data_IF_309977134164
#
_entry.id   IF_309977134164
#
_cell.length_a   1.000
_cell.length_b   1.000
_cell.length_c   1.000
_cell.angle_alpha   90.00
_cell.angle_beta   90.00
_cell.angle_gamma   90.00
#
_symmetry.space_group_name_H-M   'P 1'
#
loop_
_entity.id
_entity.type
_entity.pdbx_description
1 polymer ?
#
# COMPACT_ATOMS: atom_id res chain seq x y z
N UNK A 1 37.68 -7.66 -9.67
CA UNK A 1 37.39 -9.07 -10.13
C UNK A 1 35.95 -8.85 -8.90
N UNK A 2 34.76 -8.89 -9.18
CA UNK A 2 33.54 -8.26 -8.65
C UNK A 2 32.51 -9.29 -9.80
N UNK A 3 32.42 -10.28 -8.73
CA UNK A 3 31.42 -11.13 -10.40
C UNK A 3 30.22 -11.22 -9.07
N UNK A 4 29.27 -10.87 -9.80
CA UNK A 4 27.37 -12.00 -9.99
C UNK A 4 27.39 -12.24 -9.32
N UNK A 5 26.43 -11.71 -8.19
CA UNK A 5 25.25 -12.59 -7.60
C UNK A 5 24.04 -11.99 -8.15
N UNK A 6 23.67 -11.94 -9.94
CA UNK A 6 22.72 -12.26 -10.22
C UNK A 6 21.82 -13.28 -10.18
N UNK A 7 21.21 -12.95 -8.58
CA UNK A 7 19.51 -14.20 -8.78
C UNK A 7 18.69 -13.98 -10.08
N UNK A 8 18.25 -15.25 -10.41
CA UNK A 8 17.05 -15.64 -11.09
C UNK A 8 16.28 -15.29 -10.49
N UNK A 9 14.90 -14.94 -11.08
CA UNK A 9 13.59 -14.67 -10.71
C UNK A 9 13.03 -16.07 -10.61
N UNK A 10 13.63 -17.65 -10.91
CA UNK A 10 13.07 -18.29 -10.48
C UNK A 10 12.68 -18.52 -8.66
N UNK A 11 11.44 -19.08 -7.96
CA UNK A 11 11.02 -18.94 -6.94
C UNK A 11 11.19 -20.15 -6.21
N UNK A 12 12.61 -20.11 -5.22
CA UNK A 12 12.66 -21.31 -4.74
C UNK A 12 11.53 -21.97 -4.52
N UNK A 13 11.27 -23.15 -5.07
CA UNK A 13 10.19 -24.51 -4.23
C UNK A 13 10.53 -24.12 -2.70
N UNK A 14 9.32 -23.66 -2.00
CA UNK A 14 10.03 -23.44 -0.72
C UNK A 14 9.91 -25.09 0.45
N UNK A 15 11.05 -24.87 0.40
CA UNK A 15 12.13 -26.40 1.19
C UNK A 15 10.28 -26.49 1.89
N UNK A 16 9.81 -25.36 2.74
CA UNK A 16 8.76 -25.83 3.61
C UNK A 16 8.16 -26.61 3.10
N UNK A 17 6.95 -26.11 1.91
CA UNK A 17 5.95 -26.51 1.77
C UNK A 17 6.42 -28.25 0.59
N UNK A 18 7.28 -28.10 0.38
CA UNK A 18 7.78 -29.53 0.30
C UNK A 18 7.75 -30.47 1.52
N UNK A 19 8.09 -29.91 2.65
CA UNK A 19 8.31 -30.73 3.97
C UNK A 19 6.88 -31.07 4.50
N UNK A 20 5.79 -29.87 4.14
CA UNK A 20 4.51 -30.72 4.45
C UNK A 20 4.07 -31.05 4.03
N UNK A 21 3.99 -30.71 1.77
CA UNK A 21 3.32 -32.05 0.99
C UNK A 21 3.90 -33.30 1.87
N UNK A 22 5.19 -33.98 2.42
CA UNK A 22 5.53 -34.66 2.98
C UNK A 22 4.96 -35.40 4.10
N UNK A 23 4.66 -34.46 4.74
CA UNK A 23 3.86 -34.22 6.81
C UNK A 23 2.49 -34.70 6.22
N UNK A 24 1.83 -34.17 5.21
CA UNK A 24 0.60 -34.31 4.61
C UNK A 24 0.14 -35.84 4.05
N UNK A 25 1.33 -36.69 3.21
CA UNK A 25 1.28 -37.51 2.99
C UNK A 25 1.81 -38.84 3.87
N UNK A 26 0.28 -39.70 3.86
CA UNK A 26 0.58 -40.91 4.76
C UNK A 26 1.78 -41.92 4.19
N UNK A 27 2.02 -41.64 3.16
CA UNK A 27 2.63 -42.89 2.50
C UNK A 27 3.94 -42.55 2.33
N UNK A 28 4.74 -41.44 2.52
CA UNK A 28 5.68 -40.74 2.19
C UNK A 28 6.78 -41.91 3.11
N UNK A 29 7.88 -42.20 2.23
CA UNK A 29 8.80 -43.30 3.35
C UNK A 29 9.85 -42.49 4.39
N UNK A 30 9.64 -42.75 5.59
CA UNK A 30 9.97 -42.22 6.56
C UNK A 30 11.85 -42.21 6.10
N UNK A 31 12.70 -40.99 7.10
CA UNK A 31 14.21 -41.59 6.88
C UNK A 31 14.58 -43.13 7.27
N UNK A 32 14.15 -42.88 8.55
CA UNK A 32 14.32 -44.66 8.93
C UNK A 32 14.00 -45.73 8.01
N UNK A 33 13.08 -45.77 7.02
CA UNK A 33 12.60 -46.66 6.32
C UNK A 33 13.73 -46.66 4.96
N UNK A 34 13.48 -45.39 4.79
CA UNK A 34 14.53 -45.29 3.25
C UNK A 34 16.16 -45.60 4.09
N UNK A 35 16.70 -46.02 5.48
CA UNK A 35 18.00 -46.24 5.71
C UNK A 35 18.11 -47.77 5.75
N UNK A 36 16.51 -48.28 6.29
CA UNK A 36 16.95 -49.80 6.34
C UNK A 36 16.30 -50.14 4.98
N UNK A 37 15.95 -49.79 3.74
CA UNK A 37 15.82 -50.41 2.29
C UNK A 37 17.19 -50.29 2.20
N UNK A 38 18.01 -49.52 1.93
CA UNK A 38 19.14 -49.06 1.39
C UNK A 38 20.28 -50.42 2.00
N UNK A 39 20.28 -50.45 3.43
CA UNK A 39 20.93 -51.36 4.32
C UNK A 39 20.66 -52.91 3.71
N UNK A 40 19.69 -53.15 3.34
CA UNK A 40 19.32 -54.43 2.80
C UNK A 40 18.98 -54.15 1.13
N UNK A 41 19.27 -53.41 0.14
CA UNK A 41 19.76 -53.22 -0.48
C UNK A 41 21.22 -53.65 -0.88
N UNK A 42 21.93 -53.17 0.07
CA UNK A 42 23.62 -53.40 0.06
C UNK A 42 24.27 -54.57 0.88
N UNK A 43 22.90 -55.61 1.51
CA UNK A 43 23.47 -57.17 1.78
C UNK A 43 24.21 -56.48 3.10
N UNK A 44 23.54 -55.30 3.89
CA UNK A 44 24.49 -54.83 4.92
C UNK A 44 24.15 -55.43 6.04
N UNK A 45 24.85 -55.90 6.84
CA UNK A 45 24.50 -56.02 8.86
C UNK A 45 24.10 -54.84 9.01
N UNK A 46 23.86 -54.39 10.37
CA UNK A 46 23.09 -52.73 11.38
C UNK A 46 24.83 -52.73 11.83
N UNK A 47 25.44 -53.93 12.02
CA UNK A 47 26.86 -53.57 12.65
C UNK A 47 27.61 -53.00 11.12
N UNK A 48 27.69 -53.56 10.31
CA UNK A 48 28.40 -53.22 8.98
C UNK A 48 28.13 -51.53 8.61
N UNK A 49 26.53 -51.41 8.74
CA UNK A 49 25.99 -49.89 8.15
C UNK A 49 26.10 -48.66 9.19
N UNK A 50 26.29 -49.19 10.27
CA UNK A 50 26.84 -48.82 11.82
C UNK A 50 28.37 -48.02 11.38
N UNK A 51 29.21 -48.99 11.10
CA UNK A 51 30.75 -48.63 10.90
C UNK A 51 30.83 -47.85 9.46
N UNK A 52 30.21 -48.64 8.97
CA UNK A 52 30.00 -47.50 7.51
C UNK A 52 30.04 -45.62 7.70
N UNK A 53 28.92 -45.82 8.79
CA UNK A 53 28.04 -44.43 8.75
C UNK A 53 29.10 -44.01 9.72
N UNK A 54 29.97 -44.74 10.57
CA UNK A 54 30.62 -44.41 11.42
C UNK A 54 30.40 -43.98 12.37
N UNK A 55 29.35 -44.65 13.37
CA UNK A 55 28.53 -44.20 14.51
C UNK A 55 28.50 -45.15 15.50
N UNK A 56 27.89 -45.22 16.60
CA UNK A 56 27.88 -46.24 17.20
C UNK A 56 26.67 -47.01 17.17
N UNK A 57 26.67 -48.36 17.65
CA UNK A 57 25.26 -49.36 17.26
C UNK A 57 23.74 -48.52 17.56
N UNK A 58 23.99 -48.03 19.33
CA UNK A 58 22.96 -47.31 19.53
C UNK A 58 22.66 -46.02 19.07
N UNK A 59 23.68 -44.87 18.30
CA UNK A 59 23.31 -44.10 17.25
C UNK A 59 22.70 -44.49 15.97
N UNK A 60 23.05 -45.84 15.96
CA UNK A 60 22.19 -46.41 14.51
C UNK A 60 20.78 -46.57 14.70
N UNK A 61 21.07 -47.09 15.27
CA UNK A 61 19.61 -48.34 16.18
C UNK A 61 18.39 -46.60 16.45
N UNK A 62 18.97 -45.61 17.20
CA UNK A 62 18.16 -44.55 17.54
C UNK A 62 17.87 -43.70 16.43
N UNK A 63 18.37 -44.23 15.03
CA UNK A 63 18.13 -43.18 13.85
C UNK A 63 17.09 -43.99 12.68
N UNK A 64 17.03 -45.57 13.05
CA UNK A 64 15.71 -46.39 12.23
C UNK A 64 15.06 -46.55 13.03
N UNK A 65 15.08 -45.99 14.37
CA UNK A 65 13.52 -46.28 15.32
C UNK A 65 13.06 -45.00 15.42
N UNK A 66 13.44 -43.67 14.97
CA UNK A 66 12.81 -42.19 14.78
C UNK A 66 13.01 -41.60 15.92
N UNK A 67 13.92 -42.12 16.89
CA UNK A 67 13.92 -41.51 18.36
C UNK A 67 15.17 -40.57 18.49
N UNK A 68 15.65 -39.99 17.23
CA UNK A 68 16.73 -39.39 17.33
C UNK A 68 15.96 -37.95 16.53
N UNK A 69 16.49 -37.08 17.72
CA UNK A 69 15.45 -35.95 18.06
C UNK A 69 16.28 -34.56 17.31
N UNK A 70 17.43 -34.69 17.33
CA UNK A 70 18.30 -33.71 16.78
C UNK A 70 19.64 -34.79 15.64
N UNK A 71 19.69 -34.02 14.47
CA UNK A 71 20.38 -34.42 13.21
C UNK A 71 21.60 -33.39 13.22
N UNK A 72 23.01 -33.79 13.48
CA UNK A 72 23.77 -32.34 13.28
C UNK A 72 24.45 -32.52 11.22
N UNK A 73 25.03 -31.49 11.36
CA UNK A 73 24.85 -31.74 9.72
C UNK A 73 26.29 -32.80 9.27
N UNK A 74 26.96 -33.58 9.98
CA UNK A 74 27.88 -34.18 9.59
C UNK A 74 26.78 -35.30 9.33
N UNK A 75 26.35 -35.94 10.22
CA UNK A 75 25.23 -37.02 10.16
C UNK A 75 24.58 -36.96 9.09
N UNK A 76 24.07 -35.81 8.96
CA UNK A 76 23.59 -35.14 7.56
C UNK A 76 23.84 -35.89 6.13
N UNK A 77 25.36 -35.08 6.03
CA UNK A 77 26.17 -35.33 5.21
C UNK A 77 26.79 -37.23 4.66
N UNK A 78 26.23 -37.77 5.98
CA UNK A 78 27.06 -39.12 5.97
C UNK A 78 25.87 -39.96 5.28
N UNK A 79 24.56 -39.83 6.01
CA UNK A 79 23.34 -40.29 5.23
C UNK A 79 23.12 -39.77 3.78
N UNK A 80 23.33 -38.95 3.35
CA UNK A 80 23.27 -38.05 2.03
C UNK A 80 24.03 -39.17 1.46
N UNK A 81 25.48 -39.24 1.32
CA UNK A 81 25.97 -40.53 0.43
C UNK A 81 25.44 -41.84 0.89
N UNK A 82 25.06 -42.34 1.95
CA UNK A 82 24.75 -43.85 2.10
C UNK A 82 23.80 -43.94 1.47
N UNK A 83 22.62 -43.15 1.97
CA UNK A 83 21.21 -43.55 0.82
C UNK A 83 21.38 -43.13 -0.69
N UNK A 84 22.56 -41.95 -1.44
CA UNK A 84 22.88 -41.89 -2.35
C UNK A 84 21.60 -40.82 -2.77
N UNK A 85 21.72 -39.88 -1.65
CA UNK A 85 20.66 -38.70 -2.15
C UNK A 85 21.23 -37.19 -1.73
N UNK A 86 20.74 -35.85 -1.84
CA UNK A 86 21.01 -35.19 -1.82
C UNK A 86 20.80 -34.50 -0.34
N UNK A 87 22.05 -33.71 0.42
CA UNK A 87 21.56 -33.34 1.85
C UNK A 87 20.43 -33.18 1.99
N UNK A 88 20.16 -32.01 1.09
CA UNK A 88 18.62 -31.21 1.03
C UNK A 88 17.83 -32.40 0.93
N UNK A 89 17.18 -33.26 0.05
CA UNK A 89 16.90 -34.74 0.60
C UNK A 89 16.48 -35.23 1.61
N UNK A 90 17.97 -35.70 2.91
CA UNK A 90 18.28 -35.71 3.71
C UNK A 90 17.39 -34.83 4.97
N UNK A 91 17.34 -33.91 4.82
CA UNK A 91 17.34 -32.97 5.57
C UNK A 91 15.38 -32.06 5.32
N UNK A 92 15.06 -32.84 4.53
CA UNK A 92 13.52 -33.00 3.93
C UNK A 92 13.19 -33.76 5.02
N UNK A 93 13.69 -35.15 4.74
CA UNK A 93 12.80 -36.01 5.40
C UNK A 93 13.42 -36.26 6.90
N UNK A 94 13.93 -36.00 7.05
CA UNK A 94 14.21 -35.55 8.98
C UNK A 94 13.29 -34.70 9.30
N UNK A 95 13.16 -33.65 8.61
CA UNK A 95 12.23 -32.54 9.12
C UNK A 95 10.80 -32.85 9.00
N UNK A 96 10.27 -33.16 7.97
CA UNK A 96 9.25 -34.27 8.05
C UNK A 96 9.23 -35.98 9.16
N UNK A 97 10.01 -35.72 9.23
CA UNK A 97 10.16 -37.72 10.56
C UNK A 97 9.60 -36.35 12.28
N UNK A 98 10.86 -35.71 12.53
CA UNK A 98 11.10 -35.12 13.74
C UNK A 98 10.63 -33.56 14.11
N UNK A 99 9.95 -33.18 13.07
CA UNK A 99 9.29 -31.76 13.84
C UNK A 99 7.93 -32.15 13.94
N UNK A 100 7.21 -32.05 15.22
CA UNK A 100 5.96 -32.18 16.01
C UNK A 100 5.33 -30.90 15.08
N UNK A 101 3.86 -30.99 15.22
CA UNK A 101 3.35 -29.60 14.39
C UNK A 101 3.66 -28.28 15.20
N UNK A 102 3.97 -28.56 16.27
CA UNK A 102 4.25 -27.50 17.11
C UNK A 102 5.72 -26.67 16.72
N UNK A 103 6.74 -27.52 15.84
CA UNK A 103 7.84 -26.88 15.91
C UNK A 103 7.67 -26.46 14.38
N UNK A 104 7.07 -26.48 13.25
CA UNK A 104 6.63 -26.51 12.26
C UNK A 104 6.01 -25.00 12.33
N UNK A 105 4.29 -24.76 13.21
CA UNK A 105 4.25 -23.52 13.73
C UNK A 105 5.24 -22.14 14.22
N UNK A 106 6.30 -23.05 14.72
CA UNK A 106 7.40 -21.87 14.87
C UNK A 106 8.31 -21.26 13.94
N UNK A 107 8.37 -22.33 12.76
CA UNK A 107 9.09 -21.96 11.81
C UNK A 107 8.41 -20.94 10.85
N UNK A 108 6.91 -21.36 11.22
CA UNK A 108 6.09 -20.45 10.07
C UNK A 108 5.94 -19.38 10.72
N UNK A 109 5.53 -19.09 12.06
CA UNK A 109 5.90 -17.60 12.86
C UNK A 109 7.24 -16.83 12.56
N UNK A 110 8.46 -17.32 12.67
CA UNK A 110 9.77 -16.61 12.19
C UNK A 110 9.47 -16.41 11.01
N UNK A 111 9.04 -17.24 9.30
CA UNK A 111 8.71 -16.72 8.48
C UNK A 111 7.91 -15.47 8.34
N UNK A 112 7.16 -15.39 9.04
CA UNK A 112 5.83 -14.50 8.85
C UNK A 112 6.28 -12.98 9.82
N UNK A 113 7.25 -13.07 10.46
CA UNK A 113 8.04 -12.29 11.40
C UNK A 113 8.28 -11.59 10.71
N UNK A 114 9.50 -12.51 9.63
CA UNK A 114 10.52 -11.77 9.02
C UNK A 114 9.40 -11.19 7.70
N UNK A 115 8.65 -11.73 6.89
CA UNK A 115 7.90 -10.95 5.70
C UNK A 115 7.67 -9.60 6.42
N UNK A 116 6.92 -9.36 8.08
CA UNK A 116 6.34 -8.40 8.50
C UNK A 116 7.50 -7.60 8.23
N UNK A 117 8.78 -7.65 9.11
CA UNK A 117 9.88 -6.85 9.45
C UNK A 117 10.65 -5.77 7.60
N UNK A 118 10.45 -7.21 6.86
CA UNK A 118 10.80 -6.82 5.53
C UNK A 118 10.37 -5.90 4.40
N UNK A 119 8.85 -6.07 4.92
CA UNK A 119 7.80 -5.36 4.57
C UNK A 119 6.84 -4.10 4.64
N UNK A 120 7.16 -4.00 6.10
CA UNK A 120 6.27 -2.89 7.05
C UNK A 120 7.30 -2.03 7.70
N UNK A 121 6.92 -1.04 8.03
CA UNK A 121 7.31 -0.49 9.04
C UNK A 121 6.63 -0.13 10.35
N UNK A 122 6.83 -1.40 11.39
CA UNK A 122 6.21 -1.32 12.01
C UNK A 122 6.31 -0.55 13.57
N UNK A 123 6.97 0.50 13.85
CA UNK A 123 7.72 1.59 14.38
C UNK A 123 6.23 2.56 13.94
N UNK A 124 6.53 3.22 12.77
CA UNK A 124 5.85 4.40 12.25
C UNK A 124 4.22 3.55 11.87
N UNK A 125 3.53 2.24 11.96
CA UNK A 125 2.51 1.89 12.28
C UNK A 125 2.13 1.94 13.30
N UNK A 126 2.92 1.55 14.25
CA UNK A 126 2.84 1.52 16.05
C UNK A 126 2.44 2.90 15.71
N UNK A 127 3.51 3.66 15.90
CA UNK A 127 3.45 5.23 15.76
C UNK A 127 2.00 5.98 15.31
N UNK A 128 1.47 5.71 14.43
CA UNK A 128 0.51 5.60 13.46
C UNK A 128 -0.88 5.58 14.24
N UNK A 129 -1.31 4.26 14.92
CA UNK A 129 -2.37 3.77 15.46
C UNK A 129 -2.89 2.89 15.26
N UNK A 130 -2.10 2.13 13.84
CA UNK A 130 -2.44 1.49 12.81
C UNK A 130 -2.32 -0.02 13.65
N UNK A 131 -1.12 -0.34 14.60
CA UNK A 131 -0.72 -1.19 15.15
C UNK A 131 -0.91 -0.93 16.78
N UNK A 132 -1.12 -1.73 17.24
CA UNK A 132 -1.27 -1.90 18.99
C UNK A 132 0.03 -2.44 19.90
N UNK A 133 0.37 -3.29 19.32
CA UNK A 133 1.40 -4.08 20.25
C UNK A 133 2.81 -4.66 19.11
N UNK A 134 3.33 -4.78 19.78
CA UNK A 134 5.16 -4.99 18.94
C UNK A 134 4.82 -6.89 19.22
N UNK A 135 3.78 -7.41 19.36
CA UNK A 135 3.09 -8.68 19.01
C UNK A 135 3.53 -9.24 17.50
N UNK A 136 4.12 -10.17 17.06
CA UNK A 136 4.26 -10.07 15.29
C UNK A 136 3.13 -11.10 14.78
N UNK A 137 2.50 -11.89 15.79
CA UNK A 137 1.61 -12.68 15.25
C UNK A 137 0.13 -11.78 15.65
N UNK A 138 -0.10 -10.48 16.31
CA UNK A 138 -1.19 -9.52 16.48
C UNK A 138 -1.31 -8.61 15.21
N UNK A 139 0.32 -8.65 14.60
CA UNK A 139 0.82 -7.56 13.74
C UNK A 139 0.15 -8.16 12.54
N UNK A 140 0.27 -9.81 12.20
CA UNK A 140 0.06 -10.82 11.27
C UNK A 140 -1.42 -10.79 10.90
N UNK A 141 -1.96 -10.74 11.91
CA UNK A 141 -3.64 -10.80 12.04
C UNK A 141 -4.23 -9.52 12.01
N UNK A 142 -3.53 -8.21 12.25
CA UNK A 142 -4.30 -7.06 11.92
C UNK A 142 -4.03 -6.45 10.39
N UNK A 143 -2.64 -7.22 9.97
CA UNK A 143 -2.44 -6.59 8.48
C UNK A 143 -3.45 -7.79 7.56
N UNK A 144 -3.59 -9.29 7.96
CA UNK A 144 -4.20 -10.13 7.24
C UNK A 144 -6.15 -9.47 7.20
N UNK A 145 -6.19 -9.24 8.62
CA UNK A 145 -7.97 -8.69 8.44
C UNK A 145 -7.86 -7.22 8.17
N UNK A 146 -6.97 -5.88 7.56
CA UNK A 146 -7.16 -4.86 7.57
C UNK A 146 -7.14 -5.39 5.91
N UNK A 147 -6.53 -5.96 5.10
CA UNK A 147 -6.04 -6.29 4.10
C UNK A 147 -7.42 -7.34 3.27
N UNK A 148 -8.32 -8.06 4.07
CA UNK A 148 -8.80 -9.52 4.43
C UNK A 148 -7.86 -10.22 3.19
N UNK A 149 -6.57 -10.60 3.45
CA UNK A 149 -5.88 -11.65 2.73
C UNK A 149 -5.93 -12.57 3.60
N UNK A 150 -5.66 -14.02 2.97
CA UNK A 150 -5.54 -15.37 3.47
C UNK A 150 -4.46 -15.23 3.73
N UNK A 151 -3.06 -14.73 3.46
CA UNK A 151 -1.60 -15.04 3.52
C UNK A 151 -1.34 -13.51 3.68
N UNK A 152 0.26 -13.36 4.52
CA UNK A 152 1.04 -12.24 3.99
C UNK A 152 1.51 -12.41 2.50
N UNK A 153 2.16 -13.40 2.20
CA UNK A 153 2.25 -13.87 0.38
C UNK A 153 1.49 -13.45 -0.04
N UNK A 154 0.11 -13.26 -0.08
CA UNK A 154 -0.50 -12.77 -0.87
C UNK A 154 -0.41 -11.16 -1.33
N UNK A 155 -0.27 -10.65 -0.26
CA UNK A 155 0.27 -8.76 -0.11
C UNK A 155 1.64 -8.90 -0.70
N UNK A 156 2.39 -9.76 -0.96
CA UNK A 156 3.79 -9.89 -1.12
C UNK A 156 3.92 -10.25 -3.01
N UNK A 157 2.76 -11.12 -3.52
CA UNK A 157 2.45 -10.67 -4.82
C UNK A 157 1.97 -9.64 -5.44
N UNK A 158 0.77 -9.49 -4.83
CA UNK A 158 -0.09 -8.12 -5.16
C UNK A 158 0.55 -6.64 -4.74
N UNK A 159 1.49 -6.64 -3.93
CA UNK A 159 2.57 -5.75 -4.05
C UNK A 159 3.40 -5.26 -5.07
N UNK A 160 3.84 -6.72 -5.95
CA UNK A 160 4.85 -7.09 -6.53
C UNK A 160 4.40 -6.71 -8.11
N UNK A 161 3.00 -6.85 -8.18
CA UNK A 161 2.05 -6.64 -9.37
C UNK A 161 1.92 -5.34 -9.63
N UNK A 162 1.76 -4.38 -8.22
CA UNK A 162 1.35 -2.67 -8.18
C UNK A 162 2.36 -2.00 -8.26
N UNK A 163 3.43 -2.24 -7.53
CA UNK A 163 4.60 -1.11 -7.29
C UNK A 163 6.02 -1.75 -8.54
N UNK A 164 5.89 -2.56 -9.31
CA UNK A 164 7.33 -3.25 -10.45
C UNK A 164 6.65 -2.65 -11.60
N UNK A 165 5.63 -2.45 -11.88
CA UNK A 165 5.26 -1.84 -13.07
C UNK A 165 5.94 -0.16 -13.30
N UNK A 166 6.34 0.13 -11.88
CA UNK A 166 6.45 1.92 -12.49
C UNK A 166 8.10 2.22 -12.65
N UNK A 167 8.74 0.81 -13.03
CA UNK A 167 10.42 0.88 -12.78
C UNK A 167 11.13 0.26 -12.40
N UNK A 168 12.26 -0.26 -12.56
CA UNK A 168 13.26 -1.05 -11.84
C UNK A 168 13.88 -0.60 -10.57
N UNK A 169 13.14 0.47 -9.73
CA UNK A 169 13.28 0.92 -8.23
C UNK A 169 12.71 0.56 -7.87
N UNK A 170 13.28 -0.59 -6.88
CA UNK A 170 12.17 -1.08 -5.46
C UNK A 170 12.05 0.22 -4.62
N UNK A 171 10.50 0.46 -4.72
CA UNK A 171 10.00 1.46 -3.62
C UNK A 171 10.56 1.10 -1.87
N UNK A 172 11.70 1.63 -1.72
CA UNK A 172 12.67 1.52 -0.27
C UNK A 172 12.09 2.13 0.38
N UNK A 173 10.65 2.93 0.52
CA UNK A 173 9.94 3.15 1.66
C UNK A 173 8.27 2.71 1.72
N UNK A 174 8.37 1.23 2.63
CA UNK A 174 7.94 0.36 3.24
C UNK A 174 6.42 1.54 3.71
N UNK A 175 6.38 2.32 3.66
CA UNK A 175 5.45 3.33 4.37
C UNK A 175 4.74 3.80 3.24
N UNK A 176 5.31 4.15 2.36
CA UNK A 176 4.95 4.37 0.69
C UNK A 176 4.22 3.12 -0.05
N UNK A 177 4.63 2.50 -0.20
CA UNK A 177 4.36 0.88 -0.37
C UNK A 177 2.86 0.81 0.57
N UNK A 178 3.23 0.59 2.26
CA UNK A 178 1.58 0.40 2.61
C UNK A 178 0.80 1.15 2.02
N UNK A 179 0.65 2.27 1.59
CA UNK A 179 -0.27 3.51 1.46
C UNK A 179 -0.80 3.05 0.19
N UNK A 180 0.20 3.24 -0.81
CA UNK A 180 -0.19 3.22 -2.25
C UNK A 180 -1.13 1.74 -2.32
N UNK A 181 -0.53 0.53 -1.93
CA UNK A 181 -1.14 -0.75 -1.56
C UNK A 181 -2.91 -0.51 -0.79
N UNK A 182 -2.67 0.14 0.32
CA UNK A 182 -4.04 0.86 0.61
C UNK A 182 -4.74 1.72 0.02
N UNK A 183 -4.96 2.49 -0.98
CA UNK A 183 -5.52 3.12 -1.78
C UNK A 183 -5.76 2.25 -2.95
N UNK A 184 -4.77 1.43 -3.49
CA UNK A 184 -5.28 0.67 -4.89
C UNK A 184 -6.09 -0.32 -4.53
N UNK A 185 -5.52 -1.27 -3.21
CA UNK A 185 -7.03 -1.92 -2.44
C UNK A 185 -8.24 -1.71 -2.65
N UNK A 186 -8.50 -0.38 -1.92
CA UNK A 186 -9.51 0.70 -1.47
C UNK A 186 -10.23 0.94 -2.74
N UNK A 187 -9.62 1.09 -3.75
CA UNK A 187 -10.36 1.32 -5.38
C UNK A 187 -10.89 0.50 -6.25
N UNK A 188 -9.66 -1.01 -5.85
CA UNK A 188 -10.62 -1.51 -6.34
C UNK A 188 -11.63 -2.79 -5.68
N UNK A 189 -12.05 -2.14 -4.33
CA UNK A 189 -13.23 -2.35 -3.60
C UNK A 189 -14.30 -1.85 -3.96
N UNK A 190 -13.99 -0.04 -3.61
CA UNK A 190 -14.87 0.62 -4.29
C UNK A 190 -16.06 0.43 -5.40
N UNK A 191 -15.02 0.07 -6.31
CA UNK A 191 -15.60 -0.77 -7.48
C UNK A 191 -17.03 0.52 -8.12
N UNK A 192 -16.09 1.48 -8.78
CA UNK A 192 -17.03 2.47 -8.79
C UNK A 192 -18.22 2.04 -10.47
N UNK A 193 -19.71 2.28 -10.50
CA UNK A 193 -20.17 0.86 -11.45
C UNK A 193 -20.65 2.32 -12.52
N UNK A 194 -20.12 3.77 -12.50
CA UNK A 194 -20.46 4.53 -13.17
C UNK A 194 -19.25 4.55 -14.75
N UNK A 195 -19.64 4.46 -15.72
CA UNK A 195 -18.44 4.43 -17.32
C UNK A 195 -18.00 5.52 -16.63
N UNK A 196 -16.49 5.62 -17.04
CA UNK A 196 -15.73 7.07 -17.22
C UNK A 196 -16.25 7.80 -18.07
N UNK A 197 -16.17 9.41 -17.82
CA UNK A 197 -17.02 10.38 -18.66
C UNK A 197 -15.87 11.77 -18.91
N UNK A 198 -14.46 11.29 -19.56
CA UNK A 198 -14.10 12.96 -19.29
C UNK A 198 -14.95 14.12 -19.90
N UNK A 199 -15.89 14.21 -20.58
CA UNK A 199 -16.42 15.35 -20.75
C UNK A 199 -17.08 16.13 -19.71
N UNK A 200 -17.72 15.00 -18.96
CA UNK A 200 -18.39 15.58 -17.61
C UNK A 200 -17.26 15.92 -16.56
N UNK A 201 -16.41 15.58 -16.12
CA UNK A 201 -15.13 16.10 -15.39
C UNK A 201 -14.57 17.30 -16.28
N UNK A 202 -14.29 17.86 -17.46
CA UNK A 202 -14.29 18.68 -18.04
C UNK A 202 -15.39 19.76 -17.76
N UNK A 203 -16.35 19.62 -17.60
CA UNK A 203 -17.70 20.22 -17.88
C UNK A 203 -17.48 20.60 -16.07
N UNK A 204 -17.57 19.86 -14.93
CA UNK A 204 -17.52 20.13 -13.37
C UNK A 204 -15.90 20.71 -13.07
N UNK A 205 -15.12 20.86 -13.42
CA UNK A 205 -14.18 21.59 -13.35
C UNK A 205 -14.02 22.83 -13.39
N UNK A 206 -14.86 23.45 -14.35
CA UNK A 206 -15.56 25.14 -15.07
C UNK A 206 -15.88 25.06 -13.51
N UNK A 207 -16.66 24.20 -12.78
CA UNK A 207 -18.05 24.49 -11.97
C UNK A 207 -17.40 24.70 -10.41
N UNK A 208 -16.14 24.28 -10.26
CA UNK A 208 -15.08 24.32 -9.12
C UNK A 208 -14.87 25.24 -7.88
N UNK A 209 -14.99 26.10 -8.51
CA UNK A 209 -14.45 27.69 -7.85
C UNK A 209 -15.76 27.48 -7.06
N UNK A 210 -17.17 27.82 -6.82
CA UNK A 210 -18.10 27.84 -6.00
C UNK A 210 -18.24 27.20 -4.93
N UNK A 211 -18.07 25.63 -5.03
CA UNK A 211 -17.67 24.46 -3.97
C UNK A 211 -16.71 24.80 -3.36
N UNK A 212 -15.65 25.36 -3.45
CA UNK A 212 -14.97 26.02 -2.56
C UNK A 212 -15.06 26.59 -1.80
N UNK A 213 -16.16 27.92 -1.75
CA UNK A 213 -16.68 28.58 -0.66
C UNK A 213 -18.39 27.76 0.40
N UNK A 214 -18.14 26.44 -0.01
CA UNK A 214 -19.18 25.67 0.60
C UNK A 214 -18.36 25.03 1.52
N UNK A 215 -17.47 25.29 2.82
CA UNK A 215 -16.24 24.59 3.76
C UNK A 215 -16.79 23.18 3.76
N UNK A 216 -18.47 23.34 4.17
CA UNK A 216 -18.52 21.76 4.63
C UNK A 216 -18.79 20.99 3.69
N UNK A 217 -19.90 21.32 2.78
CA UNK A 217 -20.28 20.30 1.90
C UNK A 217 -19.60 20.02 0.28
N UNK A 218 -18.87 21.34 0.04
CA UNK A 218 -18.57 21.68 -1.36
C UNK A 218 -17.48 20.34 -1.73
N UNK A 219 -16.56 19.74 -0.78
CA UNK A 219 -15.51 19.06 -1.45
C UNK A 219 -16.10 17.62 -1.18
N UNK A 220 -16.93 17.37 -0.45
CA UNK A 220 -18.27 15.83 -0.57
C UNK A 220 -19.18 15.63 -2.17
N UNK A 221 -19.30 17.00 -2.70
CA UNK A 221 -20.60 17.31 -3.47
C UNK A 221 -19.42 17.09 -4.97
N UNK A 222 -18.57 17.72 -4.80
CA UNK A 222 -17.27 17.57 -5.97
C UNK A 222 -17.21 15.91 -5.87
N UNK A 223 -17.01 15.38 -4.97
CA UNK A 223 -16.24 14.08 -4.86
C UNK A 223 -17.44 13.03 -5.49
N UNK A 224 -18.99 13.42 -5.20
CA UNK A 224 -20.13 12.14 -5.52
C UNK A 224 -20.44 12.84 -6.91
N UNK A 225 -19.69 14.06 -7.69
CA UNK A 225 -19.92 14.26 -9.20
C UNK A 225 -18.91 13.72 -9.85
N UNK A 226 -17.58 13.99 -9.45
CA UNK A 226 -16.82 12.88 -9.98
C UNK A 226 -17.14 11.45 -10.06
N UNK A 227 -17.45 10.93 -8.91
CA UNK A 227 -18.06 9.58 -9.08
C UNK A 227 -18.74 9.18 -9.71
N UNK A 228 -20.25 9.63 -10.14
CA UNK A 228 -21.08 9.79 -11.68
C UNK A 228 -20.29 9.85 -13.12
N UNK A 229 -18.84 10.84 -12.80
CA UNK A 229 -18.07 10.90 -14.00
C UNK A 229 -17.46 9.73 -14.11
N UNK A 230 -17.10 8.82 -13.27
CA UNK A 230 -16.42 7.23 -13.27
C UNK A 230 -15.06 7.55 -12.58
N UNK A 231 -14.85 8.58 -12.21
CA UNK A 231 -13.45 9.02 -11.07
C UNK A 231 -13.86 8.95 -9.71
N UNK A 232 -13.29 7.91 -9.08
CA UNK A 232 -13.17 7.23 -7.65
C UNK A 232 -12.12 8.43 -7.17
N UNK A 233 -12.84 9.43 -6.08
CA UNK A 233 -11.83 9.96 -5.27
C UNK A 233 -12.43 9.51 -3.60
N UNK A 234 -10.98 9.48 -2.83
CA UNK A 234 -10.97 8.99 -1.52
C UNK A 234 -10.03 9.86 -1.13
N UNK A 235 -10.21 9.79 0.44
CA UNK A 235 -9.13 10.86 1.21
C UNK A 235 -8.82 9.79 1.75
N UNK A 236 -7.28 9.94 2.65
CA UNK A 236 -6.51 9.15 3.15
C UNK A 236 -5.66 9.87 4.17
N UNK A 237 -5.38 9.53 5.25
CA UNK A 237 -4.35 10.23 6.39
C UNK A 237 -2.87 10.07 5.98
N UNK A 238 -2.39 11.66 5.88
CA UNK A 238 -1.54 11.59 5.55
C UNK A 238 -0.48 10.57 6.33
N UNK A 239 0.77 9.75 5.71
CA UNK A 239 1.79 9.09 6.62
C UNK A 239 2.56 10.30 7.15
N UNK A 240 2.99 9.90 8.49
CA UNK A 240 4.11 10.52 8.89
C UNK A 240 5.38 10.70 8.16
N UNK A 241 6.26 11.27 7.38
CA UNK A 241 7.22 11.33 6.80
C UNK A 241 7.31 11.39 5.43
N UNK A 242 6.23 11.24 5.11
CA UNK A 242 5.78 11.12 3.00
C UNK A 242 5.19 12.40 3.15
N UNK A 243 5.41 13.26 2.22
CA UNK A 243 5.62 14.58 1.10
C UNK A 243 4.39 14.20 0.38
N UNK A 244 4.04 13.38 0.26
CA UNK A 244 2.65 12.64 -0.54
C UNK A 244 1.01 13.91 -0.28
N UNK A 245 0.47 14.17 -0.63
CA UNK A 245 0.25 15.51 -1.34
C UNK A 245 -0.99 14.57 -1.84
N UNK A 246 -1.06 13.93 -2.95
CA UNK A 246 -2.16 13.12 -3.81
C UNK A 246 -1.26 12.19 -4.42
N UNK A 247 -2.40 11.23 -4.80
CA UNK A 247 -2.11 10.59 -6.09
C UNK A 247 -3.27 9.80 -6.88
N UNK A 248 -2.86 9.69 -8.37
CA UNK A 248 -3.63 9.37 -9.34
C UNK A 248 -3.70 7.80 -10.01
N UNK A 249 -4.27 6.89 -10.02
CA UNK A 249 -4.41 5.85 -10.00
C UNK A 249 -5.42 5.72 -11.12
N UNK A 250 -5.28 4.36 -11.84
CA UNK A 250 -5.62 3.46 -12.89
C UNK A 250 -6.41 2.18 -12.23
N UNK A 251 -7.58 1.99 -12.35
CA UNK A 251 -7.94 0.25 -11.07
C UNK A 251 -9.03 0.45 -12.63
N UNK A 252 -9.29 -1.05 -12.90
CA UNK A 252 -10.19 -1.18 -13.41
C UNK A 252 -10.52 -0.34 -14.77
N UNK A 253 -9.20 0.00 -15.60
CA UNK A 253 -9.49 0.99 -16.66
C UNK A 253 -10.07 2.21 -16.46
N UNK A 254 -10.44 3.02 -15.10
CA UNK A 254 -10.95 4.28 -14.64
C UNK A 254 -9.66 4.81 -13.25
N UNK A 255 -9.90 6.02 -13.79
CA UNK A 255 -9.05 7.00 -12.72
C UNK A 255 -9.69 7.00 -11.62
N UNK A 256 -8.98 7.08 -10.71
CA UNK A 256 -8.84 7.19 -9.06
C UNK A 256 -8.06 8.08 -8.54
N UNK A 257 -8.55 8.81 -7.87
CA UNK A 257 -7.72 9.55 -7.08
C UNK A 257 -7.55 9.72 -5.29
N UNK A 258 -6.46 9.31 -4.66
CA UNK A 258 -6.30 9.63 -3.24
C UNK A 258 -5.87 11.19 -2.88
N UNK A 259 -6.26 11.99 -2.08
CA UNK A 259 -6.05 13.23 -1.76
C UNK A 259 -5.87 13.09 -0.12
N UNK A 260 -4.76 13.43 -0.16
CA UNK A 260 -4.58 13.61 1.59
C UNK A 260 -4.66 14.70 2.52
N UNK A 261 -4.68 14.32 3.58
CA UNK A 261 -5.04 16.06 5.07
C UNK A 261 -3.84 15.94 5.43
N UNK A 262 -2.68 16.45 3.95
CA UNK A 262 -1.62 16.41 4.94
C UNK A 262 -1.29 18.07 5.09
N UNK A 263 -0.30 18.90 5.83
CA UNK A 263 -0.16 19.77 6.74
C UNK A 263 -2.08 20.51 7.12
N UNK A 264 -2.88 19.88 6.55
CA UNK A 264 -4.38 19.79 7.22
C UNK A 264 -4.83 21.48 7.01
N UNK A 265 -4.88 21.52 5.65
CA UNK A 265 -5.09 23.27 5.19
C UNK A 265 -6.30 22.63 4.23
N UNK A 266 -7.37 23.58 4.43
CA UNK A 266 -8.65 23.56 3.35
C UNK A 266 -8.30 24.04 1.59
N UNK A 267 -6.90 25.00 1.66
CA UNK A 267 -7.15 25.61 0.29
C UNK A 267 -6.11 24.78 -0.51
N UNK A 268 -5.05 24.04 0.62
CA UNK A 268 -4.26 23.23 -0.20
C UNK A 268 -5.16 21.85 -0.28
N UNK A 269 -5.62 21.42 0.00
CA UNK A 269 -6.65 20.23 -0.07
C UNK A 269 -7.54 20.26 -1.58
N UNK A 270 -7.98 21.33 -1.68
CA UNK A 270 -8.91 22.30 -3.10
C UNK A 270 -7.42 21.91 -4.33
N UNK A 271 -6.51 22.56 -3.92
CA UNK A 271 -5.62 22.34 -4.72
C UNK A 271 -4.69 21.39 -5.44
N UNK A 272 -4.28 20.02 -4.35
CA UNK A 272 -4.05 19.04 -4.55
C UNK A 272 -4.79 18.16 -5.61
N UNK A 273 -6.54 18.17 -4.68
CA UNK A 273 -7.91 17.58 -6.01
C UNK A 273 -7.36 17.82 -7.46
N UNK A 274 -7.42 19.52 -7.57
CA UNK A 274 -7.42 20.34 -8.75
C UNK A 274 -6.34 19.58 -9.79
N UNK A 275 -5.03 19.75 -8.99
CA UNK A 275 -3.26 18.74 -9.31
C UNK A 275 -3.77 18.00 -10.08
N UNK A 276 -4.33 16.54 -9.16
CA UNK A 276 -4.62 15.30 -9.45
C UNK A 276 -5.63 14.98 -10.70
N UNK A 277 -6.42 16.25 -10.72
CA UNK A 277 -7.47 16.08 -11.77
C UNK A 277 -7.02 16.70 -13.14
N UNK A 278 -6.01 17.52 -12.89
CA UNK A 278 -4.85 17.91 -14.43
C UNK A 278 -4.12 16.68 -14.74
N UNK A 279 -3.77 15.85 -14.30
CA UNK A 279 -3.31 14.29 -14.18
C UNK A 279 -4.56 13.25 -15.30
N UNK A 280 -5.69 13.09 -14.60
CA UNK A 280 -6.82 12.70 -15.08
C UNK A 280 -6.83 13.42 -16.54
N UNK A 281 -7.15 14.63 -16.78
CA UNK A 281 -7.62 15.76 -18.11
C UNK A 281 -6.47 15.45 -19.45
N UNK A 282 -5.25 15.30 -18.39
CA UNK A 282 -4.13 16.02 -19.82
C UNK A 282 -2.70 14.46 -19.88
N UNK A 283 -3.16 13.47 -18.73
CA UNK A 283 -2.30 12.74 -18.99
C UNK A 283 -2.77 11.16 -18.69
N UNK A 284 -3.76 10.97 -18.95
CA UNK A 284 -4.40 9.73 -18.39
C UNK A 284 -4.10 8.89 -19.18
N UNK A 285 -3.39 8.57 -20.85
CA UNK A 285 -2.61 7.95 -21.42
C UNK A 285 -1.64 7.38 -20.75
N UNK A 286 -0.66 8.18 -20.39
CA UNK A 286 0.70 7.82 -19.70
C UNK A 286 0.40 7.04 -18.46
N UNK A 287 -0.73 7.79 -17.52
CA UNK A 287 -1.02 7.04 -16.04
C UNK A 287 -1.46 5.54 -16.81
N UNK A 288 -2.31 5.51 -17.40
CA UNK A 288 -2.34 3.54 -18.22
C UNK A 288 -1.28 2.94 -18.48
N UNK A 289 -0.15 3.37 -18.38
CA UNK A 289 1.15 2.49 -18.49
C UNK A 289 1.72 2.16 -17.74
N UNK A 290 1.79 3.37 -16.71
CA UNK A 290 2.42 3.09 -15.27
C UNK A 290 1.43 2.80 -13.77
N UNK A 291 0.35 2.44 -14.32
CA UNK A 291 -0.57 2.48 -13.17
C UNK A 291 -1.42 3.66 -12.80
N UNK A 292 0.14 4.58 -11.80
CA UNK A 292 0.10 5.32 -10.71
C UNK A 292 1.05 6.00 -10.89
N UNK A 293 0.52 7.87 -10.82
CA UNK A 293 1.40 8.55 -10.28
C UNK A 293 1.21 9.18 -8.66
N UNK A 294 2.24 9.77 -8.08
CA UNK A 294 2.25 10.49 -6.85
C UNK A 294 3.46 11.80 -6.89
N UNK A 295 2.78 12.83 -6.49
CA UNK A 295 3.03 14.28 -6.32
C UNK A 295 4.84 14.43 -6.04
N UNK A 296 5.21 12.63 -5.26
CA UNK A 296 6.60 12.64 -5.42
C UNK A 296 7.44 12.28 -5.43
N UNK A 297 8.43 11.99 -6.97
CA UNK A 297 8.96 11.45 -7.70
C UNK A 297 8.58 11.35 -8.70
N UNK A 298 9.61 11.78 -9.70
CA UNK A 298 10.68 11.44 -10.81
C UNK A 298 10.76 12.63 -11.86
N UNK A 299 12.60 12.95 -11.56
CA UNK A 299 13.23 14.11 -12.18
C UNK A 299 12.68 13.81 -13.99
N UNK A 300 12.05 12.95 -14.32
CA UNK A 300 11.80 12.91 -15.72
C UNK A 300 10.62 13.64 -15.81
N UNK A 301 9.31 13.95 -15.33
CA UNK A 301 8.18 14.35 -15.34
C UNK A 301 7.88 15.43 -14.82
N UNK A 302 8.95 16.79 -14.85
CA UNK A 302 8.78 17.74 -14.43
C UNK A 302 7.65 18.90 -15.04
N UNK A 303 8.11 18.63 -16.51
CA UNK A 303 6.82 19.24 -17.61
C UNK A 303 5.38 19.00 -16.77
N UNK A 304 4.26 17.57 -16.48
CA UNK A 304 3.75 17.10 -16.14
C UNK A 304 2.90 17.38 -15.11
N UNK A 305 4.26 17.89 -13.76
CA UNK A 305 3.91 18.15 -12.78
C UNK A 305 3.52 19.90 -12.78
N UNK A 306 4.42 20.55 -13.36
CA UNK A 306 4.20 22.04 -13.83
C UNK A 306 2.99 21.99 -14.45
N UNK A 307 2.43 21.33 -15.53
CA UNK A 307 1.33 21.24 -16.51
C UNK A 307 0.18 21.15 -15.43
N UNK A 308 0.28 20.41 -14.13
CA UNK A 308 -1.02 20.20 -13.16
C UNK A 308 -1.05 21.14 -12.18
N UNK A 309 0.20 21.75 -11.87
CA UNK A 309 -0.07 23.17 -11.08
C UNK A 309 -0.56 24.04 -11.61
N UNK A 310 -0.08 24.47 -12.77
CA UNK A 310 -0.51 25.84 -13.03
C UNK A 310 -2.00 25.32 -13.50
N UNK A 311 -2.66 23.95 -14.18
CA UNK A 311 -3.98 23.69 -14.39
C UNK A 311 -4.93 23.97 -12.96
N UNK A 312 -4.41 23.43 -11.86
CA UNK A 312 -5.06 24.01 -10.89
C UNK A 312 -4.97 25.59 -10.42
N UNK A 313 -3.77 26.13 -10.60
CA UNK A 313 -4.12 27.59 -9.83
C UNK A 313 -4.95 28.09 -11.15
N UNK A 314 -5.24 27.84 -12.43
CA UNK A 314 -5.77 29.07 -13.47
C UNK A 314 -7.49 28.50 -12.95
N UNK A 315 -7.43 27.39 -12.30
CA UNK A 315 -8.81 27.09 -12.85
C UNK A 315 -9.31 27.11 -11.15
N UNK A 316 -8.51 27.37 -9.68
CA UNK A 316 -8.80 27.97 -8.65
C UNK A 316 -9.00 29.92 -8.72
N UNK A 317 -7.68 30.81 -9.58
CA UNK A 317 -7.55 32.05 -9.31
C UNK A 317 -7.10 32.01 -11.08
N UNK A 318 -7.27 32.71 -11.89
CA UNK A 318 -6.57 32.83 -12.92
C UNK A 318 -5.04 34.29 -12.78
N UNK A 319 -4.11 33.95 -13.80
CA UNK A 319 -3.48 34.73 -13.23
C UNK A 319 -3.55 35.85 -13.09
N UNK A 320 -4.11 36.64 -13.91
CA UNK A 320 -4.25 37.47 -13.77
C UNK A 320 -5.21 38.33 -12.81
N UNK A 321 -6.10 37.19 -12.41
CA UNK A 321 -7.35 38.18 -11.30
C UNK A 321 -6.44 37.67 -9.88
N UNK A 322 -5.24 36.81 -9.87
CA UNK A 322 -4.53 36.74 -8.74
C UNK A 322 -3.51 38.01 -9.01
N UNK A 323 -2.52 38.37 -9.94
CA UNK A 323 -2.11 39.32 -9.99
C UNK A 323 -2.29 40.94 -9.53
N UNK A 324 -3.86 40.56 -9.51
CA UNK A 324 -4.41 42.15 -9.58
C UNK A 324 -4.33 41.87 -7.84
N UNK A 325 -5.31 41.02 -6.89
CA UNK A 325 -5.55 41.08 -6.08
C UNK A 325 -4.18 40.69 -4.84
N UNK A 326 -2.62 40.54 -5.08
CA UNK A 326 -2.18 40.35 -4.59
C UNK A 326 -1.17 41.81 -4.09
N UNK A 327 -1.68 42.78 -4.43
CA UNK A 327 -1.13 44.16 -4.38
C UNK A 327 -1.97 44.60 -2.92
N UNK A 328 -3.42 43.95 -2.68
CA UNK A 328 -4.34 44.29 -1.89
C UNK A 328 -3.96 43.12 -0.46
N UNK A 329 -3.14 42.69 -0.75
CA UNK A 329 -3.31 41.08 0.12
C UNK A 329 -3.76 41.32 1.59
N UNK A 330 -2.91 42.33 2.19
CA UNK A 330 -3.26 43.32 3.45
C UNK A 330 -4.28 43.64 3.89
N UNK A 331 -5.28 44.06 2.85
CA UNK A 331 -6.78 44.38 2.86
C UNK A 331 -7.81 43.00 3.03
N UNK A 332 -7.69 42.65 4.42
CA UNK A 332 -9.04 41.78 4.58
C UNK A 332 -10.23 41.82 3.57
N UNK A 333 -10.74 42.85 4.25
CA UNK A 333 -12.33 43.16 3.39
C UNK A 333 -12.24 43.20 1.97
N UNK A 334 -11.21 43.80 1.53
CA UNK A 334 -10.67 43.71 0.49
C UNK A 334 -11.02 42.80 -0.52
N UNK A 335 -9.96 41.48 -0.11
CA UNK A 335 -9.91 40.30 -0.32
C UNK A 335 -10.75 39.14 -0.22
N UNK A 336 -11.54 38.91 0.83
CA UNK A 336 -13.14 38.83 0.95
C UNK A 336 -14.02 39.22 -0.23
N UNK A 337 -14.21 40.39 -0.54
CA UNK A 337 -15.26 41.03 -1.12
C UNK A 337 -14.52 40.14 -2.50
N UNK A 338 -13.20 40.21 -3.31
CA UNK A 338 -12.62 40.28 -4.30
C UNK A 338 -12.95 38.43 -4.75
N UNK A 339 -12.54 37.80 -3.60
CA UNK A 339 -13.48 36.64 -3.50
C UNK A 339 -14.38 35.62 -3.78
N UNK A 340 -15.34 36.67 -3.35
CA UNK A 340 -16.81 36.85 -3.43
C UNK A 340 -17.46 36.47 -5.12
N UNK A 341 -16.32 37.81 -5.43
CA UNK A 341 -16.73 38.26 -6.99
C UNK A 341 -15.86 37.41 -7.93
N UNK A 342 -15.10 36.93 -7.29
CA UNK A 342 -14.53 35.43 -8.15
C UNK A 342 -15.20 33.98 -7.92
N UNK A 343 -16.28 33.73 -7.24
CA UNK A 343 -16.66 32.70 -6.54
C UNK A 343 -15.54 31.82 -6.07
N UNK A 344 -14.91 32.19 -5.19
CA UNK A 344 -13.53 31.11 -4.79
C UNK A 344 -13.22 31.75 -3.30
N UNK A 345 -12.86 30.55 -2.44
CA UNK A 345 -13.01 31.08 -0.90
C UNK A 345 -11.37 31.82 -1.17
N UNK A 346 -11.58 32.73 0.15
CA UNK A 346 -10.81 33.86 0.27
C UNK A 346 -9.43 32.94 0.75
N UNK A 347 -9.26 32.17 1.14
CA UNK A 347 -7.99 31.00 1.95
C UNK A 347 -7.43 30.77 0.75
N UNK A 348 -7.36 30.00 -0.71
CA UNK A 348 -7.02 30.11 -1.59
C UNK A 348 -5.75 31.39 -1.84
N UNK A 349 -6.75 32.32 -1.74
CA UNK A 349 -5.85 33.80 -1.96
C UNK A 349 -4.76 33.61 -1.36
N UNK A 350 -5.22 33.82 -0.56
CA UNK A 350 -3.53 33.57 0.64
C UNK A 350 -2.63 32.69 0.52
N UNK A 351 -3.24 31.12 0.54
CA UNK A 351 -2.39 30.38 -0.10
C UNK A 351 -1.75 30.13 -1.07
N UNK A 352 -2.33 30.72 -1.86
CA UNK A 352 -1.30 30.98 -3.34
C UNK A 352 -0.38 31.93 -3.05
N UNK A 353 -0.70 33.08 -2.66
CA UNK A 353 0.55 34.17 -1.88
C UNK A 353 1.23 33.91 -0.87
N UNK A 354 1.35 32.82 0.01
CA UNK A 354 2.19 32.68 0.68
C UNK A 354 2.95 30.89 0.34
N UNK A 355 1.99 30.33 -0.86
CA UNK A 355 3.42 29.91 -1.70
C UNK A 355 4.21 30.19 -2.55
N UNK A 356 4.09 31.47 -3.53
CA UNK A 356 5.09 32.44 -3.86
C UNK A 356 5.81 32.97 -3.23
N UNK A 357 5.52 33.36 -2.00
CA UNK A 357 6.47 34.15 -0.96
C UNK A 357 7.30 32.94 -0.39
N UNK A 358 7.00 31.70 -0.66
CA UNK A 358 8.04 30.60 -0.19
C UNK A 358 8.81 29.79 -1.18
N UNK A 359 8.13 30.31 -2.34
CA UNK A 359 9.14 29.39 -4.13
C UNK A 359 10.24 30.49 -3.65
N UNK A 360 10.41 32.09 -3.24
CA UNK A 360 11.27 32.96 -2.83
C UNK A 360 12.30 32.86 -2.06
N UNK A 361 11.88 31.71 -0.93
CA UNK A 361 13.06 31.36 -0.04
C UNK A 361 12.08 32.28 0.81
N UNK A 362 10.74 32.96 1.06
CA UNK A 362 10.11 34.21 2.38
C UNK A 362 9.12 33.37 3.11
N UNK A 363 9.52 32.87 3.93
CA UNK A 363 8.57 31.96 5.18
C UNK A 363 7.34 32.76 5.71
N UNK A 364 7.31 34.19 5.70
CA UNK A 364 6.38 34.85 6.61
C UNK A 364 5.20 35.11 5.92
N UNK A 365 4.82 34.98 4.34
CA UNK A 365 3.90 34.14 4.10
C UNK A 365 2.59 33.08 5.16
N UNK A 366 3.52 32.18 5.33
CA UNK A 366 2.65 31.13 5.85
C UNK A 366 2.57 31.69 7.33
N UNK A 367 3.52 32.20 8.22
CA UNK A 367 3.39 32.87 9.40
C UNK A 367 2.05 33.84 9.35
N UNK A 368 1.63 34.56 8.18
CA UNK A 368 1.08 36.14 8.80
C UNK A 368 -0.06 35.08 8.08
N UNK A 369 -0.14 34.69 7.04
CA UNK A 369 -1.63 34.68 6.58
C UNK A 369 -2.19 33.03 7.02
N UNK A 370 -1.47 32.62 7.81
CA UNK A 370 -2.35 30.91 8.26
C UNK A 370 -3.39 30.97 8.93
N UNK A 371 -3.65 32.41 9.48
CA UNK A 371 -4.68 33.06 10.46
C UNK A 371 -6.07 32.41 9.32
N UNK A 372 -5.68 33.19 7.87
CA UNK A 372 -6.87 33.13 7.54
C UNK A 372 -7.46 31.43 6.68
N UNK A 373 -6.47 30.21 6.77
CA UNK A 373 -6.48 29.07 6.23
C UNK A 373 -7.26 28.19 6.74
N UNK A 374 -8.37 27.82 6.80
CA UNK A 374 -9.14 26.88 7.95
C UNK A 374 -8.43 25.26 7.52
N UNK A 375 -9.11 24.92 8.46
CA UNK A 375 -8.08 23.56 8.72
C UNK A 375 -8.74 22.74 7.76
N UNK A 376 -8.44 21.36 7.34
CA UNK A 376 -8.78 20.73 6.34
C UNK A 376 -10.47 20.05 6.88
N UNK A 377 -10.11 20.14 8.36
CA UNK A 377 -11.02 19.07 9.20
C UNK A 377 -12.23 19.72 8.98
N UNK A 378 -12.56 21.05 8.35
CA UNK A 378 -13.62 21.98 8.55
C UNK A 378 -14.52 20.80 6.94
N UNK A 379 -13.94 20.14 6.02
CA UNK A 379 -14.42 19.19 5.22
C UNK A 379 -14.41 17.96 5.32
N UNK A 380 -13.31 17.80 6.33
CA UNK A 380 -13.03 16.20 6.32
C UNK A 380 -13.93 15.45 7.41
N UNK A 381 -14.80 16.24 8.00
CA UNK A 381 -16.03 14.83 9.42
C UNK A 381 -16.79 14.39 8.10
N UNK A 382 -17.08 14.48 7.55
CA UNK A 382 -18.29 13.98 6.06
C UNK A 382 -17.36 13.07 5.75
N UNK A 383 -15.90 12.96 5.03
CA UNK A 383 -15.12 12.51 4.29
C UNK A 383 -14.45 11.55 5.38
N UNK A 384 -13.70 11.53 6.03
CA UNK A 384 -12.43 11.34 6.82
C UNK A 384 -12.99 10.48 8.16
N UNK A 385 -13.10 9.64 8.08
CA UNK A 385 -12.97 8.39 9.00
C UNK A 385 -11.50 7.80 8.50
N UNK A 386 -10.35 7.89 9.32
CA UNK A 386 -9.41 7.82 8.89
C UNK A 386 -9.32 5.90 8.62
N UNK A 387 -9.33 5.61 7.51
CA UNK A 387 -9.45 3.97 7.46
C UNK A 387 -8.04 3.89 7.87
N UNK A 388 -7.82 2.36 7.82
CA UNK A 388 -7.02 1.41 8.91
C UNK A 388 -6.52 2.72 10.70
N UNK A 389 -7.34 3.64 10.61
CA UNK A 389 -7.28 4.74 12.15
C UNK A 389 -7.78 3.25 13.25
N UNK A 390 -9.02 3.24 12.85
CA UNK A 390 -10.04 2.02 13.65
C UNK A 390 -9.37 0.95 13.45
N UNK A 391 -9.29 0.33 15.03
CA UNK A 391 -8.29 -1.01 15.34
C UNK A 391 -9.08 -2.27 14.58
N UNK A 392 -10.43 -1.92 14.13
CA UNK A 392 -11.28 -3.27 14.17
C UNK A 392 -12.22 -3.09 12.64
N UNK A 393 -11.85 -1.96 11.73
CA UNK A 393 -11.98 -1.86 10.06
C UNK A 393 -10.90 -2.69 9.26
N UNK A 394 -11.74 -3.20 8.45
CA UNK A 394 -11.02 -3.87 6.87
C UNK A 394 -11.41 -2.88 5.95
N UNK A 395 -10.41 -3.03 4.75
CA UNK A 395 -10.53 -2.03 3.55
C UNK A 395 -11.92 -2.13 3.09
N UNK A 396 -12.71 -3.98 3.44
CA UNK A 396 -13.79 -3.83 2.63
C UNK A 396 -14.82 -3.10 3.29
N UNK A 397 -14.86 -3.09 4.88
CA UNK A 397 -15.46 -2.50 4.74
C UNK A 397 -15.30 -1.01 5.13
N UNK A 398 -14.58 0.07 4.97
CA UNK A 398 -13.96 1.54 4.49
C UNK A 398 -14.76 1.59 3.71
N UNK A 399 -14.25 0.48 2.11
CA UNK A 399 -14.61 1.09 0.96
C UNK A 399 -16.35 0.59 0.73
N UNK A 400 -16.73 -0.42 1.79
CA UNK A 400 -18.58 0.18 1.31
C UNK A 400 -19.21 1.32 2.00
N UNK A 401 -18.40 1.80 2.76
CA UNK A 401 -18.37 3.29 3.87
C UNK A 401 -18.36 4.34 2.89
N UNK A 402 -17.09 4.18 1.91
CA UNK A 402 -16.93 5.29 1.22
C UNK A 402 -17.95 5.15 -0.32
N UNK A 403 -18.02 4.27 -0.71
CA UNK A 403 -19.60 3.78 -1.56
C UNK A 403 -20.71 4.26 -1.22
N UNK A 404 -20.89 3.74 -0.06
CA UNK A 404 -22.42 4.44 0.67
C UNK A 404 -22.03 6.03 0.43
N UNK A 405 -20.97 7.03 0.98
CA UNK A 405 -20.77 8.06 1.31
C UNK A 405 -21.16 8.92 -0.25
N UNK A 406 -20.40 8.48 -1.54
CA UNK A 406 -20.17 8.65 -2.70
C UNK A 406 -21.52 8.33 -3.61
N UNK A 407 -22.10 7.40 -3.34
CA UNK A 407 -23.32 6.71 -4.20
C UNK A 407 -24.44 7.71 -3.98
N UNK A 408 -25.49 8.67 -4.86
CA UNK A 408 -26.51 9.61 -4.32
C UNK A 408 -27.30 8.80 -3.79
N UNK A 409 -27.78 9.12 -2.79
CA UNK A 409 -28.96 8.58 -1.84
C UNK A 409 -30.32 8.50 -2.76
N UNK A 410 -30.75 7.76 -3.12
CA UNK A 410 -32.09 7.77 -3.58
C UNK A 410 -33.15 8.96 -3.30
N UNK A 411 -33.42 9.47 -3.62
CA UNK A 411 -34.40 10.97 -4.27
C UNK A 411 -34.95 11.01 -3.07
N UNK A 412 -35.02 12.25 -2.25
CA UNK A 412 -36.36 12.82 -1.54
C UNK A 412 -36.91 13.51 -3.28
N UNK A 413 -37.95 12.65 -3.71
CA UNK A 413 -39.12 12.98 -4.47
C UNK A 413 -38.56 15.07 -4.89
N UNK A 414 -38.56 15.37 -6.08
CA UNK A 414 -38.29 16.81 -6.34
C UNK A 414 -39.83 17.10 -6.76
N UNK A 415 -39.88 18.19 -6.00
CA UNK A 415 -41.01 19.20 -5.84
C UNK A 415 -40.76 20.47 -7.02
N UNK A 416 -41.51 20.22 -8.16
CA UNK A 416 -41.40 21.13 -9.32
C UNK A 416 -41.11 22.67 -8.76
N UNK A 417 -39.84 23.33 -9.28
CA UNK A 417 -39.68 24.74 -9.47
C UNK A 417 -40.63 25.16 -10.66
N UNK A 418 -41.81 26.43 -9.49
CA UNK A 418 -42.31 27.59 -10.30
C UNK A 418 -41.67 28.63 -10.55
#
# INVERSE_FOLDING_TARGET
>A
MSDNFANSPDLPSDLMDEVLKLLASSDAPSLASLIERRREELGLSTKAASEILSMTRTSYERLVTGALQKLDVLTALKLAHFLDVSIEQVMKLVAASVMPAEDYKTVERVKEASFIVRNFDVARLRKLGFIESMDYGHIRDRILHYFGLNSLYEYGTEMAAVLFQKSNTRVEDKMKAFWIMSAYQQFQRVENPNPFDPRQVEKLVTQIRRYTRQERAGMLTVMRALYEAGVTVIMQKALPSTAVQGGTFIVNKKPCIVITDHFKSYPLLWHTLLHELGHVIFHLDKLAVVKYHLTEGVEDLFLIEDQANQFADELLLPREKYEYIKNYINVESFVERYAAQNNVHPSIIYHRYARELSDRQDKTGWQYYGRFMPKSDVCAAGLSRAPWLTPDTSLAAESEEVRTILAPTSHPTTQPIA
#
